data_IF_655464324479
#
_entry.id   IF_655464324479
#
_cell.length_a   1.000
_cell.length_b   1.000
_cell.length_c   1.000
_cell.angle_alpha   90.00
_cell.angle_beta   90.00
_cell.angle_gamma   90.00
#
_symmetry.space_group_name_H-M   'P 1'
#
loop_
_entity.id
_entity.type
_entity.pdbx_description
1 polymer ?
#
# COMPACT_ATOMS: atom_id res chain seq x y z
N UNK A 1 -42.05 -70.45 -49.66
CA UNK A 1 -42.14 -69.34 -49.36
C UNK A 1 -41.28 -69.33 -48.98
N UNK A 2 -40.51 -68.14 -49.37
CA UNK A 2 -39.43 -67.58 -48.92
C UNK A 2 -39.70 -65.94 -48.55
N UNK A 3 -39.22 -65.98 -47.17
CA UNK A 3 -39.18 -64.83 -45.70
C UNK A 3 -37.77 -63.91 -46.21
N UNK A 4 -38.54 -63.16 -46.89
CA UNK A 4 -37.11 -62.08 -46.95
C UNK A 4 -36.79 -61.03 -45.40
N UNK A 5 -35.33 -61.38 -45.02
CA UNK A 5 -35.26 -60.89 -43.76
C UNK A 5 -34.56 -58.88 -44.39
N UNK A 6 -35.30 -58.13 -43.96
CA UNK A 6 -34.65 -56.81 -43.98
C UNK A 6 -33.90 -56.34 -42.93
N UNK A 7 -32.40 -56.39 -42.92
CA UNK A 7 -31.59 -55.90 -42.39
C UNK A 7 -32.19 -54.10 -42.25
N UNK A 8 -32.36 -53.57 -40.64
CA UNK A 8 -32.38 -52.39 -40.50
C UNK A 8 -30.58 -51.87 -40.42
N UNK A 9 -29.99 -51.27 -40.62
CA UNK A 9 -28.60 -50.42 -40.17
C UNK A 9 -28.87 -49.62 -39.46
N UNK A 10 -28.23 -49.46 -38.16
CA UNK A 10 -28.55 -48.21 -37.38
C UNK A 10 -27.30 -47.71 -37.72
N UNK A 11 -27.38 -46.65 -38.39
CA UNK A 11 -25.68 -45.58 -38.44
C UNK A 11 -25.92 -44.87 -36.97
N UNK A 12 -24.41 -45.10 -35.97
CA UNK A 12 -24.25 -44.51 -35.04
C UNK A 12 -23.46 -43.42 -35.37
N UNK A 13 -23.76 -42.07 -35.20
CA UNK A 13 -23.27 -41.03 -35.29
C UNK A 13 -22.45 -40.71 -34.33
N UNK A 14 -20.98 -40.74 -33.99
CA UNK A 14 -20.00 -40.63 -33.39
C UNK A 14 -19.98 -39.33 -33.20
N UNK A 15 -20.70 -38.55 -32.18
CA UNK A 15 -20.17 -36.80 -31.76
C UNK A 15 -18.61 -37.29 -30.59
N UNK A 16 -17.96 -36.68 -32.13
CA UNK A 16 -16.44 -36.21 -31.17
C UNK A 16 -16.92 -34.73 -30.44
N UNK A 17 -16.79 -35.16 -29.03
CA UNK A 17 -16.81 -33.65 -27.67
C UNK A 17 -15.51 -33.42 -28.02
N UNK A 18 -14.91 -32.31 -28.98
CA UNK A 18 -13.91 -31.48 -28.87
C UNK A 18 -13.64 -30.78 -27.77
N UNK A 19 -12.94 -31.46 -26.61
CA UNK A 19 -12.63 -31.38 -25.56
C UNK A 19 -11.26 -29.97 -25.24
N UNK A 20 -12.34 -29.10 -25.72
CA UNK A 20 -11.16 -28.06 -25.69
C UNK A 20 -11.21 -27.79 -24.13
N UNK A 21 -10.33 -28.12 -23.65
CA UNK A 21 -9.29 -28.12 -22.13
C UNK A 21 -9.52 -26.51 -22.25
N UNK A 22 -9.31 -25.75 -21.88
CA UNK A 22 -8.52 -24.20 -21.78
C UNK A 22 -7.80 -24.68 -20.83
N UNK A 23 -6.16 -25.06 -20.91
CA UNK A 23 -5.30 -25.42 -19.80
C UNK A 23 -4.91 -23.64 -19.38
N UNK A 24 -5.23 -23.17 -18.07
CA UNK A 24 -5.05 -22.08 -16.93
C UNK A 24 -3.63 -22.48 -17.09
N UNK A 25 -2.88 -21.47 -17.88
CA UNK A 25 -1.17 -21.25 -17.69
C UNK A 25 -1.03 -21.34 -16.16
N UNK A 26 -0.28 -22.53 -15.81
CA UNK A 26 -0.05 -22.31 -14.51
C UNK A 26 0.81 -21.08 -14.03
N UNK A 27 0.67 -20.39 -12.59
CA UNK A 27 1.22 -19.35 -12.66
C UNK A 27 2.94 -19.29 -12.56
N UNK A 28 3.78 -18.29 -13.28
CA UNK A 28 4.83 -19.15 -12.77
C UNK A 28 5.34 -18.31 -11.35
N UNK A 29 6.25 -19.21 -10.85
CA UNK A 29 7.16 -18.70 -9.33
C UNK A 29 7.41 -17.18 -9.49
N UNK A 30 7.22 -16.35 -8.82
CA UNK A 30 7.78 -14.63 -8.78
C UNK A 30 8.55 -15.19 -7.51
N UNK A 31 10.08 -14.74 -7.50
CA UNK A 31 11.14 -14.46 -6.67
C UNK A 31 11.39 -12.95 -6.41
N UNK A 32 11.28 -12.16 -5.59
CA UNK A 32 11.46 -11.05 -5.12
C UNK A 32 12.36 -10.71 -3.93
N UNK A 33 13.52 -10.76 -4.24
CA UNK A 33 14.78 -10.33 -2.75
C UNK A 33 14.38 -8.95 -2.34
N UNK A 34 14.78 -8.96 -1.18
CA UNK A 34 14.74 -7.75 -0.37
C UNK A 34 15.37 -6.86 -0.99
N UNK A 35 15.13 -5.28 -1.05
CA UNK A 35 15.54 -3.92 -1.85
C UNK A 35 15.00 -2.86 -1.23
N UNK A 36 16.27 -1.96 -1.50
CA UNK A 36 15.46 -0.39 -1.13
C UNK A 36 14.26 0.05 -2.06
N UNK A 37 13.17 0.27 -1.29
CA UNK A 37 11.81 0.63 -2.02
C UNK A 37 11.95 2.14 -2.36
N UNK A 38 11.92 2.44 -3.64
CA UNK A 38 12.08 3.82 -3.81
C UNK A 38 10.98 4.71 -3.90
N UNK A 39 9.77 3.93 -4.14
CA UNK A 39 8.47 4.36 -4.16
C UNK A 39 7.77 4.38 -2.28
N UNK A 40 6.34 4.59 -2.50
CA UNK A 40 5.40 4.16 -1.60
C UNK A 40 5.14 2.98 -1.02
N UNK A 41 4.53 2.45 -2.45
CA UNK A 41 4.05 1.36 -2.26
C UNK A 41 4.43 0.34 -4.01
N UNK A 42 5.00 -0.89 -3.34
CA UNK A 42 5.25 -1.75 -4.67
C UNK A 42 4.25 -3.18 -4.67
N UNK A 43 3.94 -3.13 -5.94
CA UNK A 43 2.98 -4.77 -5.83
C UNK A 43 4.18 -5.92 -6.16
N UNK A 44 4.25 -6.90 -5.41
CA UNK A 44 5.04 -8.08 -5.29
C UNK A 44 4.65 -9.48 -6.28
N UNK A 45 2.99 -9.12 -5.97
CA UNK A 45 2.27 -10.56 -7.08
C UNK A 45 1.24 -9.85 -6.55
N UNK A 46 0.31 -10.43 -8.04
CA UNK A 46 -0.99 -10.14 -8.49
C UNK A 46 -1.48 -8.66 -8.81
N UNK A 47 -2.55 -8.61 -8.72
CA UNK A 47 -3.40 -7.20 -9.07
C UNK A 47 -4.37 -7.06 -7.64
N UNK A 48 -3.92 -6.16 -6.84
CA UNK A 48 -4.63 -5.49 -5.56
C UNK A 48 -5.98 -5.33 -5.76
N UNK A 49 -6.78 -4.83 -7.32
CA UNK A 49 -7.54 -4.14 -7.58
C UNK A 49 -8.68 -5.48 -7.81
N UNK A 50 -7.62 -6.58 -8.45
CA UNK A 50 -8.42 -7.77 -8.93
C UNK A 50 -9.56 -8.44 -8.18
N UNK A 51 -11.14 -8.70 -8.50
CA UNK A 51 -11.89 -9.41 -8.08
C UNK A 51 -11.36 -11.17 -6.99
N UNK A 52 -11.17 -11.84 -6.04
CA UNK A 52 -11.16 -12.61 -5.96
C UNK A 52 -9.75 -13.13 -5.73
N UNK A 53 -8.57 -12.09 -6.69
CA UNK A 53 -7.30 -12.76 -6.40
C UNK A 53 -6.57 -12.20 -5.67
N UNK A 54 -5.31 -13.24 -5.43
CA UNK A 54 -4.49 -12.78 -4.39
C UNK A 54 -3.27 -12.27 -4.65
N UNK A 55 -2.97 -11.00 -3.91
CA UNK A 55 -2.53 -10.28 -4.05
C UNK A 55 -1.25 -10.35 -2.84
N UNK A 56 0.05 -9.68 -3.08
CA UNK A 56 0.88 -8.94 -1.88
C UNK A 56 1.31 -7.77 -2.52
N UNK A 57 1.42 -6.62 -1.78
CA UNK A 57 2.43 -5.55 -1.42
C UNK A 57 3.41 -4.98 -0.39
N UNK A 58 3.80 -4.02 -0.69
CA UNK A 58 4.59 -3.90 0.06
C UNK A 58 4.95 -2.26 0.43
N UNK A 59 4.49 -1.85 1.41
CA UNK A 59 4.61 -0.40 1.88
C UNK A 59 5.62 0.06 2.52
N UNK A 60 6.30 1.73 2.14
CA UNK A 60 6.99 1.86 3.03
C UNK A 60 6.60 3.29 3.48
N UNK A 61 6.67 2.78 5.07
CA UNK A 61 6.47 3.69 5.72
C UNK A 61 7.22 4.89 6.31
N UNK A 62 6.66 5.99 6.38
CA UNK A 62 8.04 7.30 6.80
C UNK A 62 8.62 7.65 8.44
N UNK A 63 9.59 7.52 8.81
CA UNK A 63 9.81 8.03 10.26
C UNK A 63 8.40 9.18 10.56
N UNK A 64 8.19 8.59 11.55
CA UNK A 64 6.77 9.88 12.02
C UNK A 64 5.36 9.46 11.09
N UNK A 65 5.53 8.15 10.65
CA UNK A 65 4.43 8.16 9.75
C UNK A 65 2.75 7.68 10.31
N UNK A 66 1.61 8.29 10.87
CA UNK A 66 0.68 7.87 10.99
C UNK A 66 -0.05 7.66 9.97
N UNK A 67 -0.95 6.09 10.29
CA UNK A 67 -1.65 5.41 9.31
C UNK A 67 -3.15 6.18 10.01
N UNK A 68 -4.14 7.06 9.48
CA UNK A 68 -5.34 7.44 10.44
C UNK A 68 -6.26 6.09 10.43
N UNK A 69 -7.52 6.11 11.18
CA UNK A 69 -8.42 5.00 10.74
C UNK A 69 -9.20 4.98 9.59
N UNK A 70 -9.29 3.57 9.28
CA UNK A 70 -9.52 3.12 7.79
C UNK A 70 -9.90 1.82 8.20
N UNK A 71 -10.37 1.18 7.11
CA UNK A 71 -10.66 -0.09 7.03
C UNK A 71 -10.70 -0.94 5.24
N UNK A 72 -10.58 -2.18 5.23
CA UNK A 72 -10.69 -2.66 3.64
C UNK A 72 -11.74 -3.36 3.85
N UNK A 73 -12.25 -3.78 2.74
CA UNK A 73 -13.30 -4.26 2.18
C UNK A 73 -12.97 -5.77 2.09
N UNK A 74 -11.85 -6.18 2.79
CA UNK A 74 -11.08 -7.75 2.36
C UNK A 74 -10.36 -7.77 3.26
N UNK A 75 -10.45 -8.83 3.49
CA UNK A 75 -9.72 -9.40 4.90
C UNK A 75 -7.89 -9.18 4.61
N UNK A 76 -7.36 -8.55 5.64
CA UNK A 76 -5.79 -7.95 5.41
C UNK A 76 -4.76 -8.85 6.44
N UNK A 77 -3.73 -9.58 5.74
CA UNK A 77 -2.02 -9.70 6.45
C UNK A 77 -1.93 -8.85 6.37
N UNK A 78 -0.94 -8.69 7.72
CA UNK A 78 0.18 -7.35 7.94
C UNK A 78 1.57 -7.89 7.81
N UNK A 79 2.57 -8.29 7.93
CA UNK A 79 3.88 -8.22 8.30
C UNK A 79 4.52 -7.20 8.47
N UNK A 80 5.49 -7.17 9.58
CA UNK A 80 6.42 -5.65 9.58
C UNK A 80 8.47 -6.71 8.81
N UNK A 81 8.39 -6.11 7.87
CA UNK A 81 9.55 -6.43 7.10
C UNK A 81 10.64 -5.83 7.80
N UNK A 82 10.45 -4.66 7.87
CA UNK A 82 11.54 -3.70 8.48
C UNK A 82 11.11 -2.73 9.49
N UNK A 83 11.66 -2.12 10.47
CA UNK A 83 11.33 -1.50 11.52
C UNK A 83 10.22 -1.34 12.37
N UNK A 84 9.52 -0.12 12.94
CA UNK A 84 8.54 -0.60 14.26
C UNK A 84 6.94 -0.24 13.47
N UNK A 85 6.07 -0.74 13.23
CA UNK A 85 4.58 -0.64 13.50
C UNK A 85 4.00 -0.42 14.77
N UNK A 86 3.26 0.73 14.95
CA UNK A 86 2.61 0.51 16.35
C UNK A 86 0.84 0.59 15.70
N UNK A 87 0.40 -0.63 15.91
CA UNK A 87 -1.30 -0.97 15.49
C UNK A 87 -1.93 -1.24 16.61
N UNK A 88 -3.23 -0.51 16.47
CA UNK A 88 -4.15 -0.21 16.93
C UNK A 88 -5.65 -0.40 16.04
N UNK A 89 -6.33 -0.77 16.57
CA UNK A 89 -7.51 -1.21 16.48
C UNK A 89 -8.62 -0.56 16.85
N UNK A 90 -10.09 0.09 16.05
CA UNK A 90 -10.96 1.34 16.92
C UNK A 90 -11.23 2.15 15.48
N UNK A 91 -12.32 3.15 15.91
CA UNK A 91 -12.43 3.82 15.45
C UNK A 91 -12.12 5.60 15.39
N UNK A 92 -10.75 5.73 16.29
CA UNK A 92 -10.40 6.67 16.98
C UNK A 92 -9.34 6.24 17.24
N UNK A 93 -8.15 6.72 16.25
CA UNK A 93 -6.83 7.08 16.81
C UNK A 93 -6.56 7.34 18.35
N UNK A 94 -6.04 6.11 18.62
CA UNK A 94 -5.55 5.96 20.27
C UNK A 94 -4.38 5.58 20.64
N UNK A 95 -3.11 6.29 20.89
CA UNK A 95 -1.78 5.99 20.99
C UNK A 95 -1.66 4.81 22.36
N UNK A 96 -2.66 4.74 23.32
CA UNK A 96 -2.37 3.91 24.20
C UNK A 96 -3.27 2.34 24.03
N UNK A 97 -4.06 2.39 22.67
CA UNK A 97 -4.47 1.34 22.49
C UNK A 97 -3.67 0.55 21.20
N UNK A 98 -2.80 1.41 20.48
CA UNK A 98 -1.59 0.39 19.96
C UNK A 98 -0.49 -0.35 20.39
N UNK A 99 -0.84 -1.51 19.68
CA UNK A 99 0.35 -2.91 20.15
C UNK A 99 2.19 -2.63 19.13
N UNK A 100 2.72 -2.76 19.67
CA UNK A 100 4.25 -2.63 19.29
C UNK A 100 4.44 -4.06 18.29
N UNK A 101 4.12 -4.03 16.89
CA UNK A 101 5.00 -5.15 16.29
C UNK A 101 6.53 -4.38 15.19
N UNK A 102 7.57 -5.15 15.59
CA UNK A 102 8.80 -5.07 15.23
C UNK A 102 8.67 -5.87 14.13
N UNK A 103 9.96 -6.66 13.09
CA UNK A 103 10.28 -7.05 12.30
C UNK A 103 10.33 -8.48 12.71
N UNK A 104 9.10 -8.90 11.45
CA UNK A 104 8.68 -10.34 11.85
C UNK A 104 7.14 -10.31 12.35
N UNK A 105 6.90 -9.15 13.66
CA UNK A 105 5.68 -9.03 14.00
C UNK A 105 4.68 -9.11 12.93
N UNK A 106 3.39 -9.78 13.33
CA UNK A 106 2.04 -9.96 12.52
C UNK A 106 0.89 -9.66 13.10
N UNK A 107 -0.03 -9.30 11.91
CA UNK A 107 -1.46 -8.97 12.20
C UNK A 107 -2.52 -9.61 11.37
N UNK A 108 -3.72 -10.15 11.83
CA UNK A 108 -4.88 -10.30 10.77
C UNK A 108 -6.15 -9.45 11.20
N UNK A 109 -6.34 -9.04 10.10
CA UNK A 109 -7.53 -7.84 10.29
C UNK A 109 -8.19 -8.22 9.37
N UNK A 110 -9.61 -8.78 10.18
CA UNK A 110 -10.63 -9.45 9.36
C UNK A 110 -11.27 -8.02 8.39
N UNK A 111 -12.23 -8.31 7.43
CA UNK A 111 -12.36 -7.28 6.04
C UNK A 111 -13.44 -6.62 7.15
N UNK A 112 -13.77 -4.87 7.09
CA UNK A 112 -14.49 -4.36 7.63
C UNK A 112 -14.12 -3.77 8.98
N UNK A 113 -12.88 -4.11 9.64
CA UNK A 113 -12.53 -3.66 10.57
C UNK A 113 -11.56 -2.27 10.62
N UNK A 114 -11.84 -1.48 11.39
CA UNK A 114 -11.42 -0.47 11.47
C UNK A 114 -10.14 -0.06 12.15
N UNK A 115 -8.72 0.35 11.56
CA UNK A 115 -7.55 0.48 12.18
C UNK A 115 -6.88 1.36 12.08
N UNK A 116 -5.88 2.00 12.62
CA UNK A 116 -5.09 2.85 12.71
C UNK A 116 -3.63 2.22 12.98
N UNK A 117 -2.24 3.04 12.81
CA UNK A 117 -0.99 3.00 12.82
C UNK A 117 -0.09 3.96 13.34
N UNK A 118 1.16 3.76 13.76
CA UNK A 118 1.94 4.93 13.43
C UNK A 118 3.33 4.14 13.82
N UNK A 119 4.61 4.70 12.68
CA UNK A 119 5.52 4.31 12.85
C UNK A 119 6.33 5.25 13.20
N UNK A 120 7.55 4.90 14.28
CA UNK A 120 8.15 5.80 15.01
C UNK A 120 9.60 6.45 14.23
N UNK A 121 9.75 5.14 13.29
CA UNK A 121 11.29 5.21 12.51
C UNK A 121 10.54 4.80 11.43
N UNK A 122 11.28 4.69 9.88
CA UNK A 122 11.12 4.57 8.39
C UNK A 122 10.89 2.74 8.74
N UNK A 123 9.80 2.37 8.19
CA UNK A 123 9.13 0.82 8.23
C UNK A 123 9.07 0.27 6.61
N UNK A 124 8.46 -0.75 6.65
CA UNK A 124 8.87 -1.53 5.69
C UNK A 124 7.22 -2.64 6.18
N UNK A 125 6.02 -2.05 5.79
CA UNK A 125 4.77 -3.46 5.78
C UNK A 125 5.06 -4.43 4.69
N UNK A 126 4.47 -5.68 4.60
CA UNK A 126 3.67 -6.16 3.84
C UNK A 126 2.74 -6.47 4.02
N UNK A 127 1.99 -6.12 3.08
CA UNK A 127 0.16 -6.87 2.99
C UNK A 127 -0.06 -7.76 2.12
N UNK A 128 -0.50 -9.00 2.39
CA UNK A 128 -1.52 -9.43 1.47
C UNK A 128 -3.09 -10.20 1.99
N UNK A 129 -3.52 -10.66 1.13
CA UNK A 129 -5.03 -10.97 0.82
C UNK A 129 -5.29 -11.33 -0.80
N UNK A 130 -6.70 -11.22 -0.52
CA UNK A 130 -7.66 -11.67 -1.62
C UNK A 130 -8.62 -10.70 -1.78
N UNK A 131 -8.14 -9.66 -3.34
CA UNK A 131 -8.88 -8.61 -3.50
C UNK A 131 -9.97 -8.69 -4.19
N UNK A 132 -10.91 -7.30 -4.29
CA UNK A 132 -10.36 -6.29 -4.01
C UNK A 132 -9.86 -5.45 -2.98
N UNK A 133 -8.72 -4.75 -3.08
CA UNK A 133 -7.98 -4.49 -1.97
C UNK A 133 -8.12 -2.54 -2.16
N UNK A 134 -8.69 -1.97 -1.55
CA UNK A 134 -8.57 -0.63 -1.51
C UNK A 134 -9.04 0.31 0.03
N UNK A 135 -8.82 1.33 0.66
CA UNK A 135 -8.79 2.05 1.69
C UNK A 135 -10.23 2.63 1.53
N UNK A 136 -10.43 2.48 2.64
CA UNK A 136 -11.89 2.67 2.90
C UNK A 136 -12.06 4.00 4.20
N UNK A 137 -11.49 5.31 3.84
CA UNK A 137 -11.10 5.88 5.04
C UNK A 137 -12.23 6.09 6.46
N UNK A 138 -12.32 6.72 7.51
CA UNK A 138 -13.86 6.63 8.33
C UNK A 138 -14.56 7.83 7.92
N UNK A 139 -15.72 8.31 7.82
CA UNK A 139 -15.93 9.68 7.33
C UNK A 139 -15.90 9.82 8.69
N UNK A 140 -15.56 11.10 8.97
CA UNK A 140 -15.26 11.92 10.03
C UNK A 140 -13.81 11.87 10.62
N UNK A 141 -13.13 10.82 10.19
CA UNK A 141 -11.53 10.90 10.44
C UNK A 141 -11.18 12.19 10.20
N UNK A 142 -10.75 13.34 10.92
CA UNK A 142 -10.70 14.35 10.62
C UNK A 142 -9.36 14.59 9.49
N UNK A 143 -8.28 13.60 9.00
CA UNK A 143 -7.47 13.02 8.22
C UNK A 143 -7.86 13.78 6.87
N UNK A 144 -8.98 13.24 6.18
CA UNK A 144 -8.74 12.81 5.25
C UNK A 144 -9.56 14.21 4.54
N UNK A 145 -10.34 14.78 5.24
CA UNK A 145 -11.09 16.04 4.87
C UNK A 145 -10.43 17.35 4.94
N UNK A 146 -8.70 17.25 5.87
CA UNK A 146 -7.94 18.12 5.89
C UNK A 146 -6.70 18.08 5.68
N UNK A 147 -6.60 16.30 4.89
CA UNK A 147 -5.23 16.37 4.46
C UNK A 147 -4.75 17.49 3.16
N UNK A 148 -4.01 18.13 3.19
CA UNK A 148 -3.44 18.69 2.05
C UNK A 148 -2.05 18.15 1.14
N UNK A 149 -2.05 18.58 0.60
CA UNK A 149 -0.48 17.85 0.27
C UNK A 149 0.10 19.16 -0.72
N UNK A 150 1.17 19.51 -1.14
CA UNK A 150 2.05 19.68 -2.14
C UNK A 150 1.67 20.11 -3.38
N UNK A 151 0.48 19.40 -3.62
CA UNK A 151 -0.08 19.14 -5.44
C UNK A 151 -1.44 19.98 -4.75
N UNK A 152 -2.20 20.86 -3.88
CA UNK A 152 -2.95 21.32 -3.74
C UNK A 152 -2.76 22.48 -4.30
N UNK A 153 -4.12 23.07 -5.03
CA UNK A 153 -4.24 24.54 -5.88
C UNK A 153 -3.95 25.52 -4.65
N UNK A 154 -3.88 25.45 -3.98
CA UNK A 154 -3.42 27.08 -2.57
C UNK A 154 -2.48 26.29 -1.69
N UNK A 155 -1.08 25.28 -1.97
CA UNK A 155 -0.49 24.65 -1.44
C UNK A 155 0.58 25.99 -0.58
N UNK A 156 0.64 27.18 -1.55
CA UNK A 156 1.39 28.32 -1.28
C UNK A 156 0.90 28.79 -0.06
N UNK A 157 -0.30 28.54 0.65
CA UNK A 157 -0.67 29.13 1.49
C UNK A 157 -0.66 28.37 2.98
N UNK A 158 -0.64 27.26 2.44
CA UNK A 158 -0.13 26.00 4.05
C UNK A 158 1.27 25.52 4.21
N UNK A 159 1.96 25.29 2.82
CA UNK A 159 3.37 24.90 2.69
C UNK A 159 4.21 25.87 3.08
N UNK A 160 5.35 25.92 3.74
CA UNK A 160 6.42 27.02 3.51
C UNK A 160 7.20 26.22 2.66
N UNK A 161 7.44 25.17 2.28
CA UNK A 161 8.40 24.64 1.42
C UNK A 161 7.75 23.79 -0.16
N UNK A 162 8.49 24.12 -0.85
CA UNK A 162 7.93 23.70 -2.26
C UNK A 162 8.78 21.80 -2.80
N UNK A 163 7.89 21.25 -3.64
CA UNK A 163 8.26 20.34 -3.95
C UNK A 163 9.89 20.60 -5.04
N UNK A 164 11.03 20.22 -4.43
CA UNK A 164 12.09 20.28 -5.11
C UNK A 164 13.24 21.33 -4.68
N UNK A 165 12.56 21.73 -3.63
CA UNK A 165 13.16 22.88 -2.89
C UNK A 165 14.63 21.71 -1.48
N UNK A 166 15.92 22.59 -1.59
CA UNK A 166 16.62 21.95 -0.82
C UNK A 166 16.48 22.45 0.39
N UNK A 167 16.24 21.72 1.41
CA UNK A 167 16.40 22.09 2.29
C UNK A 167 17.48 21.39 3.92
N UNK A 168 17.38 21.60 4.90
CA UNK A 168 18.39 20.94 5.98
C UNK A 168 17.25 20.64 7.43
N UNK A 169 17.32 19.45 7.56
CA UNK A 169 16.96 18.50 8.12
C UNK A 169 17.55 18.12 9.78
N UNK A 170 17.39 17.23 10.82
CA UNK A 170 17.85 16.76 11.36
C UNK A 170 19.46 15.47 11.51
N UNK A 171 18.74 15.08 9.88
CA UNK A 171 19.28 14.10 9.25
C UNK A 171 20.04 14.79 8.18
N UNK A 172 20.66 16.10 8.12
CA UNK A 172 21.23 16.28 7.06
C UNK A 172 20.62 17.20 5.80
N UNK A 173 20.93 17.55 4.51
CA UNK A 173 20.53 18.05 3.64
C UNK A 173 19.93 17.34 2.60
N UNK A 174 18.54 18.08 2.13
CA UNK A 174 17.67 16.90 1.10
C UNK A 174 17.09 17.52 0.56
N UNK A 175 16.19 17.15 -0.17
CA UNK A 175 15.24 18.06 -1.15
C UNK A 175 13.87 17.64 -1.28
N UNK A 176 12.69 18.12 -1.16
CA UNK A 176 11.56 17.86 -0.33
C UNK A 176 10.87 17.01 -2.14
N UNK A 177 10.25 16.24 -1.33
CA UNK A 177 9.26 15.26 -2.61
C UNK A 177 7.88 15.78 -2.48
N UNK A 178 7.31 15.76 -0.92
CA UNK A 178 5.88 15.98 -0.98
C UNK A 178 5.67 16.64 0.79
N UNK A 179 4.70 17.01 0.68
CA UNK A 179 4.23 17.78 1.86
C UNK A 179 3.19 17.44 2.34
N UNK A 180 2.93 17.24 3.73
CA UNK A 180 1.49 16.96 4.57
C UNK A 180 0.97 17.95 5.59
N UNK A 181 -0.20 18.19 5.26
CA UNK A 181 -0.88 18.49 6.69
C UNK A 181 -2.33 18.24 7.16
N UNK A 182 -1.81 17.60 8.02
CA UNK A 182 -2.82 16.85 8.73
C UNK A 182 -3.89 17.73 9.68
N UNK A 183 -3.54 18.95 9.64
CA UNK A 183 -4.44 19.77 10.45
C UNK A 183 -3.58 19.68 12.04
N UNK A 184 -2.94 19.07 12.45
CA UNK A 184 -2.30 18.70 13.70
C UNK A 184 -0.56 19.08 13.50
N UNK A 185 0.01 18.65 12.52
CA UNK A 185 1.48 18.70 11.89
C UNK A 185 1.26 19.12 10.19
N UNK A 186 2.41 19.54 10.49
CA UNK A 186 2.88 19.76 8.52
C UNK A 186 4.05 19.02 8.29
N UNK A 187 4.45 17.97 7.98
CA UNK A 187 5.36 17.12 7.73
C UNK A 187 6.00 16.89 6.15
N UNK A 188 7.34 16.54 5.92
CA UNK A 188 7.81 16.63 4.28
C UNK A 188 8.42 15.30 4.35
N UNK A 189 8.09 14.91 2.96
CA UNK A 189 9.46 13.93 2.72
C UNK A 189 10.39 14.29 2.17
N UNK A 190 11.39 14.37 2.47
CA UNK A 190 12.51 13.98 1.68
C UNK A 190 13.32 13.21 1.54
N UNK A 191 13.96 13.46 0.14
CA UNK A 191 15.30 12.67 -0.23
C UNK A 191 16.49 13.33 0.00
N UNK A 192 17.34 12.76 1.05
CA UNK A 192 18.61 12.81 1.25
C UNK A 192 19.58 12.75 -0.18
N UNK A 193 20.95 13.75 -0.10
CA UNK A 193 21.95 13.65 -1.04
C UNK A 193 22.48 11.98 -1.73
N UNK A 194 21.98 11.26 -0.52
CA UNK A 194 22.38 9.91 -0.77
C UNK A 194 21.43 8.54 -0.96
N UNK A 195 20.51 9.89 -1.56
CA UNK A 195 19.13 8.83 -2.07
C UNK A 195 18.55 7.96 -1.06
N UNK A 196 18.46 8.36 0.62
CA UNK A 196 18.05 7.91 1.78
C UNK A 196 16.32 8.88 1.72
N UNK A 197 15.53 8.16 2.17
CA UNK A 197 14.41 8.97 2.28
C UNK A 197 13.80 9.11 3.66
N UNK A 198 13.20 10.24 4.06
CA UNK A 198 13.22 10.48 5.67
C UNK A 198 12.03 11.59 5.58
N UNK A 199 11.20 11.58 6.64
CA UNK A 199 10.13 12.89 7.00
C UNK A 199 11.07 13.70 7.90
N UNK A 200 10.80 14.81 7.94
CA UNK A 200 9.90 15.77 9.01
C UNK A 200 9.86 16.61 8.62
N UNK A 201 9.18 17.63 10.29
CA UNK A 201 8.07 18.27 11.01
C UNK A 201 8.53 19.76 9.92
N UNK A 202 7.68 20.62 9.49
CA UNK A 202 7.85 21.95 8.89
C UNK A 202 8.60 22.58 10.23
N UNK A 203 8.35 22.31 11.53
CA UNK A 203 9.60 23.19 12.46
C UNK A 203 11.00 23.01 12.30
N UNK A 204 11.14 21.85 11.77
CA UNK A 204 12.64 21.56 12.18
C UNK A 204 13.58 21.66 10.64
N UNK A 205 12.79 22.11 10.08
CA UNK A 205 13.57 22.54 8.29
C UNK A 205 14.00 23.50 8.88
N UNK A 206 15.43 23.97 7.27
CA UNK A 206 15.76 25.34 7.15
C UNK A 206 15.61 25.09 6.08
N UNK A 207 15.91 26.50 5.23
CA UNK A 207 16.05 26.24 3.55
C UNK A 207 17.85 26.14 3.41
N UNK A 208 18.22 25.94 2.35
CA UNK A 208 19.67 25.48 2.17
C UNK A 208 19.93 26.92 1.06
N UNK A 209 20.48 27.61 2.03
CA UNK A 209 21.09 29.15 1.42
C UNK A 209 21.66 28.80 0.15
N UNK A 210 21.11 29.55 -0.38
CA UNK A 210 21.73 29.75 -1.98
C UNK A 210 23.52 30.46 -1.72
N UNK A 211 23.94 29.51 -2.20
CA UNK A 211 25.59 30.77 -1.60
C UNK A 211 25.29 31.47 -2.91
N UNK A 212 25.92 32.67 -2.29
CA UNK A 212 26.14 34.07 -2.98
C UNK A 212 27.21 33.56 -3.50
N UNK A 213 27.02 33.92 -5.29
CA UNK A 213 28.08 33.65 -6.30
C UNK A 213 29.06 35.05 -6.24
#
# INVERSE_FOLDING_TARGET
>A
MSTRHTACALTLLAVTASDSSLSAEQPRPSIVPIHAMTQHAEVLHGDPKAVGQAFVIRIRELPGGVIPPHRHPVDEHITVVQGTLYFGVGEKFESAAMQELKTGGYAFIPKGTTMFGYTPEAAIVQVHGIGPFHIQWRAGSQWRDRLRTLDDADAAKTFRFRKGEGVIAGRGKGRILQGYDSGEFIGYDIEGADGTLFMAEEKDLRRVEASAR
#
